data_IF_617427093812
#
_entry.id   IF_617427093812
#
_cell.length_a   1.000
_cell.length_b   1.000
_cell.length_c   1.000
_cell.angle_alpha   90.00
_cell.angle_beta   90.00
_cell.angle_gamma   90.00
#
_symmetry.space_group_name_H-M   'P 1'
#
loop_
_entity.id
_entity.type
_entity.pdbx_description
1 polymer ?
#
# COMPACT_ATOMS: atom_id res chain seq x y z
N UNK A 1 -0.94 2.91 17.14
CA UNK A 1 -1.21 1.70 15.65
C UNK A 1 -0.51 1.73 14.47
N UNK A 2 -0.33 1.03 13.59
CA UNK A 2 0.61 0.73 12.99
C UNK A 2 0.31 1.75 11.63
N UNK A 3 1.48 2.53 10.96
CA UNK A 3 1.05 3.13 9.76
C UNK A 3 1.21 2.17 8.98
N UNK A 4 1.02 2.22 7.58
CA UNK A 4 0.92 1.83 6.34
C UNK A 4 2.64 1.67 5.53
N UNK A 5 3.01 2.38 5.97
CA UNK A 5 4.75 2.70 5.96
C UNK A 5 5.56 2.29 7.18
N UNK A 6 7.27 2.88 6.91
CA UNK A 6 7.64 2.89 8.08
C UNK A 6 7.95 4.20 8.40
N UNK A 7 7.76 5.24 7.67
CA UNK A 7 7.67 6.45 8.07
C UNK A 7 6.49 7.44 7.32
N UNK A 8 6.17 8.54 7.66
CA UNK A 8 5.19 8.88 7.40
C UNK A 8 5.82 10.57 7.04
N UNK A 9 5.99 10.59 5.85
CA UNK A 9 6.60 12.20 4.60
C UNK A 9 6.19 13.09 4.35
N UNK A 10 4.47 13.38 4.26
CA UNK A 10 4.00 14.22 4.67
C UNK A 10 2.73 13.55 4.15
N UNK A 11 1.82 14.65 4.49
CA UNK A 11 0.25 15.01 4.59
C UNK A 11 -0.36 15.65 4.46
N UNK A 12 -1.51 16.43 3.90
CA UNK A 12 -2.70 17.26 3.80
C UNK A 12 -3.67 16.77 3.59
N UNK A 13 -4.73 17.25 3.07
CA UNK A 13 -6.55 16.91 2.88
C UNK A 13 -6.59 15.96 1.97
N UNK A 14 -5.34 15.61 0.94
CA UNK A 14 -5.80 14.93 0.29
C UNK A 14 -5.17 13.76 0.09
N UNK A 15 -3.99 13.93 0.96
CA UNK A 15 -2.95 12.22 0.22
C UNK A 15 -1.90 12.13 1.55
N UNK A 16 -1.89 11.20 2.13
CA UNK A 16 -0.81 10.58 2.93
C UNK A 16 0.51 9.96 2.43
N UNK A 17 1.03 9.89 2.01
CA UNK A 17 2.37 10.04 1.53
C UNK A 17 3.70 9.31 2.56
N UNK A 18 3.88 8.13 2.32
CA UNK A 18 4.77 7.19 3.22
C UNK A 18 5.78 6.57 2.91
N UNK A 19 7.40 6.58 3.47
CA UNK A 19 7.93 5.71 3.17
C UNK A 19 7.96 4.16 3.61
N UNK A 20 8.50 3.09 3.09
CA UNK A 20 8.17 2.05 3.34
C UNK A 20 9.57 1.28 2.71
N UNK A 21 10.44 1.05 4.24
CA UNK A 21 11.90 0.48 3.70
C UNK A 21 11.88 -0.75 5.03
N UNK A 22 12.06 -2.24 4.01
CA UNK A 22 12.82 -3.27 4.39
C UNK A 22 13.80 -3.66 4.18
N UNK A 23 14.88 -3.99 5.38
CA UNK A 23 15.76 -4.57 4.87
C UNK A 23 16.36 -6.33 4.74
N UNK A 24 16.64 -6.97 4.26
CA UNK A 24 16.93 -8.30 4.16
C UNK A 24 16.68 -8.95 5.28
N UNK A 25 15.13 -9.64 5.64
CA UNK A 25 14.82 -10.56 7.00
C UNK A 25 13.94 -9.61 7.38
N UNK A 26 13.57 -8.25 7.34
CA UNK A 26 13.38 -7.53 8.64
C UNK A 26 11.74 -7.64 8.15
N UNK A 27 10.69 -7.91 9.25
CA UNK A 27 9.43 -8.16 8.74
C UNK A 27 8.72 -6.67 9.38
N UNK A 28 7.76 -6.42 8.72
CA UNK A 28 7.02 -5.36 9.22
C UNK A 28 6.22 -5.75 9.81
N UNK A 29 6.05 -4.36 10.41
CA UNK A 29 4.46 -4.41 11.56
C UNK A 29 3.41 -4.49 10.51
N UNK A 30 2.32 -5.61 11.10
CA UNK A 30 0.78 -5.44 10.92
C UNK A 30 -0.02 -4.31 10.36
N UNK A 31 -0.53 -3.92 9.75
CA UNK A 31 -1.12 -2.68 9.71
C UNK A 31 -2.36 -2.99 8.47
N UNK A 32 -3.14 -1.71 8.99
CA UNK A 32 -4.43 -1.90 7.74
C UNK A 32 -4.57 -1.27 7.14
N UNK A 33 -5.08 -1.18 6.01
CA UNK A 33 -5.07 -0.57 4.85
C UNK A 33 -6.83 -0.08 4.79
N UNK A 34 -6.96 1.16 4.93
CA UNK A 34 -8.28 1.71 4.79
C UNK A 34 -8.59 2.65 3.49
N UNK A 35 -7.88 3.17 3.10
CA UNK A 35 -7.62 4.09 1.89
C UNK A 35 -6.63 3.02 0.63
N UNK A 36 -7.58 3.57 -0.95
CA UNK A 36 -6.71 3.78 -2.41
C UNK A 36 -5.55 4.11 -2.03
N UNK A 37 -4.43 3.59 -2.58
CA UNK A 37 -2.93 3.90 -2.30
C UNK A 37 -2.39 3.25 -3.69
N UNK A 38 -1.54 4.52 -4.50
CA UNK A 38 -0.53 4.00 -5.21
C UNK A 38 0.86 3.52 -4.67
N UNK A 39 1.86 2.52 -5.20
CA UNK A 39 3.18 2.39 -4.63
C UNK A 39 3.89 2.51 -6.11
N UNK A 40 4.70 3.44 -5.53
CA UNK A 40 6.11 3.46 -6.69
C UNK A 40 7.52 2.70 -5.78
N UNK A 41 8.01 1.35 -6.39
CA UNK A 41 8.79 0.95 -6.13
C UNK A 41 10.34 0.99 -6.17
N UNK A 42 11.19 2.10 -5.56
CA UNK A 42 12.67 2.48 -5.35
C UNK A 42 13.23 1.71 -5.62
N UNK A 43 13.85 0.61 -4.61
CA UNK A 43 14.33 -0.98 -4.73
C UNK A 43 13.63 -2.00 -4.21
N UNK A 44 13.26 -2.81 -5.48
CA UNK A 44 13.15 -3.90 -5.68
C UNK A 44 13.76 -5.32 -4.60
N UNK A 45 12.29 -6.18 -4.39
CA UNK A 45 12.81 -7.43 -3.49
C UNK A 45 11.57 -8.80 -3.70
N UNK A 46 12.01 -9.70 -2.87
CA UNK A 46 10.63 -10.38 -2.63
C UNK A 46 10.26 -10.31 -1.42
N UNK A 47 8.71 -10.43 -1.32
CA UNK A 47 7.84 -9.98 -0.42
C UNK A 47 7.19 -11.10 0.07
N UNK A 48 6.99 -11.70 0.96
CA UNK A 48 6.34 -12.67 1.93
C UNK A 48 4.97 -12.08 2.09
N UNK A 49 4.31 -11.89 1.94
CA UNK A 49 2.72 -11.43 2.42
C UNK A 49 2.12 -12.62 3.64
N UNK A 50 1.98 -11.85 4.40
CA UNK A 50 1.37 -12.11 5.87
C UNK A 50 0.06 -11.88 6.35
N UNK A 51 -1.29 -12.74 6.46
CA UNK A 51 -2.36 -12.22 6.63
C UNK A 51 -2.65 -11.99 8.20
N UNK A 52 -4.30 -11.38 8.55
CA UNK A 52 -4.30 -10.74 10.02
C UNK A 52 -3.55 -11.68 11.22
N UNK A 53 -4.09 -13.15 10.99
CA UNK A 53 -3.65 -13.64 12.03
C UNK A 53 -2.10 -14.27 12.11
N UNK A 54 -1.13 -13.46 10.93
CA UNK A 54 0.25 -13.97 11.02
C UNK A 54 0.40 -15.26 9.90
N UNK A 55 -0.75 -15.82 9.56
CA UNK A 55 -0.78 -16.87 8.31
C UNK A 55 0.41 -16.28 6.83
N UNK A 56 1.24 -17.11 6.48
CA UNK A 56 1.83 -16.59 4.82
C UNK A 56 0.60 -17.13 4.04
N UNK A 57 0.75 -15.71 3.24
CA UNK A 57 -0.79 -15.91 2.40
C UNK A 57 0.01 -16.32 0.75
N UNK A 58 1.25 -15.31 0.38
CA UNK A 58 1.61 -15.10 -0.91
C UNK A 58 3.26 -14.90 -0.99
N UNK A 59 3.80 -14.52 -2.19
CA UNK A 59 5.00 -14.18 -2.32
C UNK A 59 4.80 -13.40 -3.37
N UNK A 60 5.46 -12.59 -3.49
CA UNK A 60 4.95 -10.97 -4.40
C UNK A 60 6.86 -10.86 -4.43
N UNK A 61 7.07 -10.66 -6.30
CA UNK A 61 8.12 -10.16 -6.69
C UNK A 61 7.92 -8.28 -7.09
N UNK A 62 8.30 -7.73 -6.14
CA UNK A 62 8.36 -6.02 -7.01
C UNK A 62 9.53 -5.54 -7.17
N UNK A 63 9.44 -5.46 -8.85
CA UNK A 63 10.24 -4.59 -9.47
C UNK A 63 11.13 -3.49 -8.94
N UNK A 64 12.49 -3.10 -9.17
CA UNK A 64 12.44 -1.68 -9.21
C UNK A 64 11.83 -0.80 -10.35
N UNK A 65 11.54 0.31 -9.69
CA UNK A 65 10.81 1.37 -11.48
C UNK A 65 10.01 0.95 -11.02
N UNK A 66 9.41 -0.32 -11.06
CA UNK A 66 7.66 -0.50 -10.62
C UNK A 66 6.45 0.67 -10.11
N UNK A 67 4.98 0.20 -10.55
CA UNK A 67 4.06 1.46 -10.16
C UNK A 67 3.23 0.61 -9.83
N UNK A 68 2.61 0.44 -9.19
CA UNK A 68 0.91 -0.04 -8.58
C UNK A 68 0.55 0.44 -7.76
N UNK A 69 -0.84 0.82 -8.85
CA UNK A 69 -2.50 1.43 -7.91
C UNK A 69 -3.35 -0.07 -7.09
N UNK A 70 -4.18 0.30 -6.06
CA UNK A 70 -4.50 -0.45 -5.08
C UNK A 70 -5.64 0.12 -4.95
N UNK A 71 -6.75 -0.27 -4.79
CA UNK A 71 -7.78 0.05 -4.16
C UNK A 71 -8.33 -1.11 -3.00
N UNK A 72 -9.06 -0.68 -2.27
CA UNK A 72 -9.83 -1.10 -1.06
C UNK A 72 -11.41 -1.38 -1.64
N UNK A 73 -11.43 -2.92 -1.58
CA UNK A 73 -12.96 -3.07 -1.60
C UNK A 73 -13.40 -4.05 -0.43
N UNK A 74 -14.23 -3.80 0.85
CA UNK A 74 -14.01 -4.18 1.99
C UNK A 74 -12.73 -4.32 2.80
N UNK A 75 -12.78 -6.09 3.24
CA UNK A 75 -11.90 -5.94 3.29
C UNK A 75 -10.09 -6.30 2.92
N UNK A 76 -10.71 -6.01 1.87
CA UNK A 76 -9.68 -6.66 0.78
C UNK A 76 -8.67 -5.61 -0.30
N UNK A 77 -7.94 -6.23 -0.66
CA UNK A 77 -7.00 -4.99 -1.44
C UNK A 77 -6.97 -5.45 -2.85
N UNK A 78 -7.29 -5.05 -3.15
CA UNK A 78 -7.20 -5.07 -5.27
C UNK A 78 -6.27 -4.45 -6.00
N UNK A 79 -5.38 -5.10 -6.82
CA UNK A 79 -4.32 -4.27 -7.48
C UNK A 79 -4.67 -4.36 -9.25
N UNK A 80 -4.82 -3.27 -9.36
CA UNK A 80 -4.46 -2.68 -10.82
C UNK A 80 -3.48 -3.13 -11.85
N UNK A 81 -3.37 -4.70 -11.32
CA UNK A 81 -3.08 -4.86 -12.18
C UNK A 81 -2.28 -6.48 -12.04
N UNK A 82 -3.38 -7.27 -13.63
CA UNK A 82 -3.14 -8.78 -13.70
C UNK A 82 -2.42 -9.37 -13.28
N UNK A 83 -2.82 -10.35 -12.38
CA UNK A 83 -1.88 -11.69 -11.68
C UNK A 83 -1.25 -11.48 -10.48
N UNK A 84 -1.82 -9.99 -9.76
CA UNK A 84 -1.04 -9.66 -8.38
C UNK A 84 -1.98 -10.06 -8.14
N UNK A 85 -1.95 -10.53 -6.84
CA UNK A 85 -3.07 -11.57 -6.09
C UNK A 85 -3.90 -10.76 -5.38
N UNK A 86 -5.21 -11.28 -4.83
CA UNK A 86 -6.10 -10.33 -3.84
C UNK A 86 -5.41 -10.63 -2.42
N UNK A 87 -5.10 -9.49 -1.37
CA UNK A 87 -4.64 -9.74 -0.28
C UNK A 87 -6.13 -9.01 0.75
N UNK A 88 -5.53 -9.64 1.87
CA UNK A 88 -6.18 -9.11 3.14
C UNK A 88 -6.36 -7.13 2.98
N UNK A 89 -7.01 -6.41 3.62
CA UNK A 89 -6.50 -4.86 3.92
C UNK A 89 -5.59 -5.42 5.55
N UNK A 90 -6.00 -6.15 5.88
CA UNK A 90 -5.10 -6.10 7.29
C UNK A 90 -3.82 -7.00 7.15
N UNK A 91 -2.42 -7.00 6.59
CA UNK A 91 -1.57 -7.48 6.78
C UNK A 91 -0.29 -7.14 7.07
N UNK A 92 0.80 -8.06 7.30
CA UNK A 92 2.10 -7.31 7.21
C UNK A 92 3.03 -8.34 6.02
N UNK A 93 4.28 -7.66 5.55
CA UNK A 93 5.09 -8.09 4.90
C UNK A 93 6.30 -8.39 5.50
N UNK A 94 7.49 -8.94 4.67
CA UNK A 94 8.77 -10.04 5.21
C UNK A 94 9.83 -9.66 3.97
N UNK A 95 10.19 -8.76 4.01
CA UNK A 95 11.71 -9.39 2.70
C UNK A 95 12.43 -10.10 2.94
N UNK A 96 12.09 -10.85 2.29
CA UNK A 96 12.97 -12.09 2.23
C UNK A 96 13.89 -12.09 0.37
N UNK A 97 14.25 -11.22 0.05
CA UNK A 97 15.11 -10.82 -0.90
C UNK A 97 16.63 -9.98 -0.57
N UNK A 98 17.50 -10.58 -1.16
CA UNK A 98 18.76 -10.06 -1.02
C UNK A 98 19.01 -8.43 -0.82
N UNK A 99 17.93 -7.76 -1.39
CA UNK A 99 18.12 -6.60 -1.36
C UNK A 99 17.60 -5.94 -0.14
N UNK A 100 17.55 -4.33 -0.05
CA UNK A 100 16.92 -3.70 0.65
C UNK A 100 15.55 -3.28 0.18
N UNK A 101 14.57 -3.38 0.41
CA UNK A 101 13.17 -3.18 -0.20
C UNK A 101 12.86 -2.04 0.07
N UNK A 102 12.34 -0.90 -0.85
CA UNK A 102 12.32 -0.03 -0.76
C UNK A 102 11.17 1.19 -1.29
N UNK A 103 9.95 1.67 -0.63
CA UNK A 103 8.94 2.00 -1.89
C UNK A 103 8.61 3.86 -1.42
N UNK A 104 8.30 3.99 -2.41
CA UNK A 104 7.18 5.61 -1.72
C UNK A 104 5.62 4.88 -2.17
N UNK A 105 4.49 5.29 -1.02
CA UNK A 105 3.49 5.02 -0.84
C UNK A 105 2.30 5.73 -0.13
N UNK A 106 1.66 6.52 -1.55
CA UNK A 106 0.45 7.52 -1.45
C UNK A 106 -0.71 7.17 -1.25
N UNK A 107 -1.37 7.10 -0.13
CA UNK A 107 -2.61 7.16 0.10
C UNK A 107 -3.39 8.41 -0.31
N UNK A 108 -4.94 7.86 -0.71
CA UNK A 108 -5.24 9.07 -0.95
C UNK A 108 -6.77 9.02 -0.33
N UNK A 109 -6.78 10.23 0.30
CA UNK A 109 -8.15 10.45 1.34
C UNK A 109 -9.00 10.44 0.68
N UNK A 110 -10.02 9.74 1.18
CA UNK A 110 -11.87 9.95 0.89
C UNK A 110 -12.07 11.44 0.72
N UNK A 111 -12.69 11.86 -0.18
CA UNK A 111 -13.19 13.23 -0.41
C UNK A 111 -14.74 13.66 0.00
N UNK A 112 -14.98 14.30 0.96
CA UNK A 112 -16.58 14.77 1.15
C UNK A 112 -17.19 14.77 -0.10
N UNK A 113 -18.23 14.37 -0.47
CA UNK A 113 -18.90 14.60 -1.52
C UNK A 113 -19.11 15.91 -1.77
N UNK A 114 -18.74 16.32 -2.82
CA UNK A 114 -18.79 17.88 -2.66
C UNK A 114 -20.40 17.97 -3.21
N UNK A 115 -21.37 19.50 -2.64
CA UNK A 115 -22.34 19.73 -3.43
C UNK A 115 -21.96 19.78 -5.10
N UNK A 116 -23.09 19.39 -6.20
CA UNK A 116 -22.77 19.82 -7.35
C UNK A 116 -22.69 21.08 -7.43
N UNK A 117 -21.70 22.04 -8.27
CA UNK A 117 -22.06 23.07 -8.30
C UNK A 117 -23.74 23.54 -8.66
N UNK A 118 -23.64 23.99 -8.58
CA UNK A 118 -25.09 23.93 -8.95
C UNK A 118 -24.97 23.03 -8.73
N UNK A 119 -24.50 22.96 -8.57
CA UNK A 119 -24.68 22.19 -8.53
C UNK A 119 -24.38 21.95 -8.93
N UNK A 120 -24.15 22.29 -9.45
CA UNK A 120 -23.66 22.20 -9.15
C UNK A 120 -23.37 22.41 -9.78
N UNK A 121 -22.95 22.07 -9.98
CA UNK A 121 -21.80 22.16 -10.48
C UNK A 121 -21.43 21.80 -10.54
N UNK A 122 -21.47 21.75 -10.21
CA UNK A 122 -21.16 21.50 -10.54
C UNK A 122 -19.89 21.40 -11.31
N UNK A 123 -20.03 21.48 -11.47
CA UNK A 123 -19.08 21.34 -12.41
C UNK A 123 -18.42 20.62 -12.07
#
# INVERSE_FOLDING_TARGET
>A
MAGVGTQKVFENDRVIVWNLDLEPDEHGERHTHELDYVVRVLSGSTLEVFGPSGELLDTVELESGGAVSFRIEGDQIIADCPGYPVVPATHSARNVGANTFREVLIEFKKQQLRQPFGSSAGG
#
